data_IF_487386655381
#
_entry.id   IF_487386655381
#
_cell.length_a   1.000
_cell.length_b   1.000
_cell.length_c   1.000
_cell.angle_alpha   90.00
_cell.angle_beta   90.00
_cell.angle_gamma   90.00
#
_symmetry.space_group_name_H-M   'P 1'
#
loop_
_entity.id
_entity.type
_entity.pdbx_description
1 polymer ?
#
# COMPACT_ATOMS: atom_id res chain seq x y z
N UNK A 1 14.42 -13.37 -2.44
CA UNK A 1 14.00 -13.68 -1.57
C UNK A 1 12.83 -14.46 -1.66
N UNK A 2 12.56 -15.97 -1.27
CA UNK A 2 11.25 -16.82 -1.86
C UNK A 2 9.79 -16.29 -0.89
N UNK A 3 9.22 -16.59 -1.12
CA UNK A 3 8.06 -16.20 -0.23
C UNK A 3 7.81 -17.70 0.15
N UNK A 4 7.56 -18.13 1.71
CA UNK A 4 7.13 -18.84 2.25
C UNK A 4 5.81 -19.04 2.28
N UNK A 5 5.01 -19.92 2.39
CA UNK A 5 3.40 -19.78 2.60
C UNK A 5 3.34 -19.80 4.25
N UNK A 6 4.21 -20.12 4.43
CA UNK A 6 4.01 -19.91 6.54
C UNK A 6 4.35 -18.62 6.82
N UNK A 7 5.10 -18.02 6.06
CA UNK A 7 6.07 -16.78 6.58
C UNK A 7 4.40 -15.65 5.76
N UNK A 8 3.71 -15.66 5.01
CA UNK A 8 2.82 -15.25 4.30
C UNK A 8 1.59 -15.21 4.79
N UNK A 9 1.14 -16.32 5.62
CA UNK A 9 -0.05 -16.40 6.19
C UNK A 9 0.41 -15.59 7.93
N UNK A 10 1.49 -15.66 8.18
CA UNK A 10 1.75 -14.92 9.23
C UNK A 10 1.96 -13.59 9.11
N UNK A 11 2.10 -12.80 8.00
CA UNK A 11 2.24 -11.82 7.17
C UNK A 11 0.87 -11.26 7.67
N UNK A 12 -0.19 -12.35 6.86
CA UNK A 12 -1.69 -11.45 6.83
C UNK A 12 -2.37 -11.67 8.40
N UNK A 13 -1.55 -12.41 9.37
CA UNK A 13 -1.88 -12.16 10.64
C UNK A 13 -1.86 -11.11 11.27
N UNK A 14 -0.60 -10.18 11.18
CA UNK A 14 -0.12 -9.38 11.14
C UNK A 14 -1.11 -8.26 10.69
N UNK A 15 -0.96 -8.24 9.36
CA UNK A 15 -1.85 -7.17 8.84
C UNK A 15 -3.53 -7.21 9.35
N UNK A 16 -3.89 -8.12 9.82
CA UNK A 16 -5.48 -8.71 10.38
C UNK A 16 -5.24 -7.59 11.80
N UNK A 17 -4.58 -7.61 12.69
CA UNK A 17 -4.19 -7.15 13.99
C UNK A 17 -3.89 -5.53 13.80
N UNK A 18 -3.07 -5.38 12.96
CA UNK A 18 -2.53 -3.83 12.67
C UNK A 18 -4.35 -2.89 12.35
N UNK A 19 -4.95 -3.61 11.87
CA UNK A 19 -5.78 -2.90 10.65
C UNK A 19 -7.27 -3.43 12.21
N UNK A 20 -7.03 -3.43 13.15
CA UNK A 20 -8.00 -3.27 14.50
C UNK A 20 -7.61 -1.84 14.88
N UNK A 21 -6.41 -1.70 15.01
CA UNK A 21 -5.81 -0.08 15.22
C UNK A 21 -6.68 1.21 14.25
N UNK A 22 -7.66 1.69 15.08
CA UNK A 22 -8.40 2.91 14.68
C UNK A 22 -7.85 3.78 13.29
N UNK A 23 -6.99 4.25 13.79
CA UNK A 23 -6.34 5.67 12.98
C UNK A 23 -5.77 4.23 11.88
N UNK A 24 -5.74 3.41 11.51
CA UNK A 24 -4.97 2.73 10.53
C UNK A 24 -5.98 2.46 9.35
N UNK A 25 -7.64 2.66 9.98
CA UNK A 25 -8.61 2.54 8.98
C UNK A 25 -8.33 3.86 7.85
N UNK A 26 -7.35 4.77 8.02
CA UNK A 26 -7.31 5.54 7.04
C UNK A 26 -6.69 5.23 6.29
N UNK A 27 -6.22 4.37 6.11
CA UNK A 27 -5.56 3.54 4.78
C UNK A 27 -6.70 3.64 3.86
N UNK A 28 -8.21 3.33 3.68
CA UNK A 28 -9.14 3.43 3.40
C UNK A 28 -9.25 4.59 2.47
N UNK A 29 -8.55 5.72 2.91
CA UNK A 29 -8.76 7.00 2.08
C UNK A 29 -7.30 6.95 1.23
N UNK A 30 -6.59 5.79 0.95
CA UNK A 30 -5.60 5.69 -0.18
C UNK A 30 -6.55 5.20 -1.60
N UNK A 31 -5.80 6.01 -2.84
CA UNK A 31 -6.01 4.74 -3.77
C UNK A 31 -5.17 3.61 -3.50
N UNK A 32 -5.47 2.83 -4.81
CA UNK A 32 -4.70 1.69 -5.35
C UNK A 32 -4.14 0.65 -3.89
N UNK A 33 -2.64 0.44 -4.46
CA UNK A 33 -2.38 -1.01 -3.10
C UNK A 33 -2.91 -0.90 -2.01
N UNK A 34 -2.74 0.32 -1.09
CA UNK A 34 -2.94 0.51 0.34
C UNK A 34 -4.58 0.36 0.57
N UNK A 35 -5.04 0.73 -0.34
CA UNK A 35 -7.08 1.08 -0.20
C UNK A 35 -7.67 -0.82 -0.40
N UNK A 36 -6.41 -1.17 -1.24
CA UNK A 36 -6.88 -2.64 -1.40
C UNK A 36 -6.73 -3.57 -0.97
N UNK A 37 -5.30 -3.23 0.36
CA UNK A 37 -5.04 -4.26 1.49
C UNK A 37 -6.00 -3.93 2.44
N UNK A 38 -5.92 -2.38 2.82
CA UNK A 38 -7.30 -2.60 3.71
C UNK A 38 -7.98 -3.02 3.76
N UNK A 39 -8.87 -3.06 2.61
CA UNK A 39 -10.37 -4.04 2.19
C UNK A 39 -10.08 -5.26 2.51
N UNK A 40 -9.55 -5.65 2.10
CA UNK A 40 -9.01 -7.06 2.46
C UNK A 40 -8.75 -7.47 3.89
N UNK A 41 -8.41 -7.09 4.63
CA UNK A 41 -7.92 -7.06 6.03
C UNK A 41 -9.44 -6.52 6.70
N UNK A 42 -9.90 -5.81 6.44
CA UNK A 42 -11.32 -5.14 6.86
C UNK A 42 -12.72 -5.91 6.97
N UNK A 43 -12.39 -7.07 5.92
CA UNK A 43 -13.32 -8.07 5.82
C UNK A 43 -14.89 -7.03 5.62
N UNK A 44 -15.69 -6.19 5.18
CA UNK A 44 -17.05 -5.85 5.05
C UNK A 44 -17.89 -6.77 5.74
N UNK A 45 -17.65 -8.15 5.13
CA UNK A 45 -18.77 -8.68 5.20
C UNK A 45 -19.72 -9.34 6.36
N UNK A 46 -18.92 -9.39 7.60
CA UNK A 46 -19.46 -9.82 8.44
C UNK A 46 -18.86 -8.33 9.97
N UNK A 47 -18.13 -7.49 10.03
CA UNK A 47 -18.04 -6.90 11.12
C UNK A 47 -17.78 -5.37 11.08
N UNK A 48 -18.76 -4.64 10.27
CA UNK A 48 -18.79 -3.64 9.97
C UNK A 48 -20.54 -2.72 9.55
N UNK A 49 -21.35 -3.05 10.73
CA UNK A 49 -22.37 -2.51 10.97
C UNK A 49 -22.11 -1.20 11.42
N UNK A 50 -20.79 -0.58 11.51
CA UNK A 50 -19.97 0.98 11.83
C UNK A 50 -19.47 1.28 10.55
N UNK A 51 -19.92 2.06 9.69
CA UNK A 51 -19.16 2.91 8.89
C UNK A 51 -17.83 3.22 9.62
N UNK A 52 -16.44 3.34 9.26
CA UNK A 52 -15.51 3.84 10.16
C UNK A 52 -16.15 5.08 10.49
N UNK A 53 -16.28 5.56 11.52
CA UNK A 53 -17.11 6.78 12.53
C UNK A 53 -15.83 7.86 11.50
N UNK A 54 -16.67 8.73 11.03
CA UNK A 54 -16.19 10.26 10.50
C UNK A 54 -14.99 10.62 11.49
N UNK A 55 -15.04 10.20 12.71
CA UNK A 55 -13.60 10.03 13.73
C UNK A 55 -12.43 9.29 13.39
N UNK A 56 -12.89 7.98 13.23
CA UNK A 56 -12.07 7.61 12.83
C UNK A 56 -11.09 7.10 11.59
N UNK A 57 -12.12 8.11 10.47
CA UNK A 57 -11.23 8.11 9.65
C UNK A 57 -10.11 10.10 9.92
N UNK A 58 -10.50 10.46 10.60
CA UNK A 58 -10.48 11.68 10.98
C UNK A 58 -9.30 11.60 12.46
N UNK A 59 -9.53 10.95 13.26
CA UNK A 59 -8.37 10.68 14.02
C UNK A 59 -7.00 11.39 14.19
N UNK A 60 -6.71 12.57 14.05
CA UNK A 60 -5.62 13.18 14.51
C UNK A 60 -4.10 12.51 15.30
N UNK A 61 -2.98 12.47 14.33
CA UNK A 61 -1.93 12.06 15.45
C UNK A 61 -1.53 13.53 15.88
N UNK A 62 -0.79 13.47 17.12
CA UNK A 62 -0.79 14.45 17.61
C UNK A 62 1.16 14.51 17.74
N UNK A 63 1.58 15.41 16.62
CA UNK A 63 3.37 15.33 16.50
C UNK A 63 3.50 16.21 17.63
N UNK A 64 4.36 15.78 18.73
CA UNK A 64 4.44 16.40 19.38
C UNK A 64 6.34 16.79 19.50
N UNK A 65 6.17 18.57 19.13
CA UNK A 65 7.33 19.15 18.63
C UNK A 65 7.45 20.34 19.30
N UNK A 66 7.88 21.70 18.75
CA UNK A 66 7.99 22.92 19.67
C UNK A 66 6.79 23.44 19.40
N UNK A 67 5.59 23.36 18.42
CA UNK A 67 4.10 23.35 18.60
C UNK A 67 3.04 21.82 18.40
N UNK A 68 2.10 22.35 18.95
CA UNK A 68 1.39 20.72 19.01
C UNK A 68 1.03 20.39 17.16
N UNK A 69 1.53 19.82 16.27
CA UNK A 69 1.25 19.53 15.18
C UNK A 69 -0.23 18.37 15.18
N UNK A 70 -0.84 18.43 14.72
CA UNK A 70 -2.07 17.09 14.17
C UNK A 70 -1.82 17.02 12.55
N UNK A 71 -1.13 15.55 12.23
CA UNK A 71 -0.95 14.54 11.57
C UNK A 71 -1.89 13.59 11.06
N UNK A 72 -3.12 14.08 10.27
CA UNK A 72 -4.24 13.37 9.85
C UNK A 72 -3.52 12.07 8.70
N UNK A 73 -1.98 12.09 8.42
CA UNK A 73 -1.33 10.78 7.64
C UNK A 73 -1.62 9.76 8.19
N UNK A 74 -0.84 8.67 7.85
CA UNK A 74 -0.62 7.25 8.25
C UNK A 74 1.19 7.00 8.01
N UNK A 75 1.75 6.24 8.88
CA UNK A 75 2.90 6.46 8.93
C UNK A 75 3.91 5.98 7.70
N UNK A 76 5.12 6.38 7.32
CA UNK A 76 5.52 5.19 6.35
C UNK A 76 5.78 4.03 7.12
N UNK A 77 6.43 3.90 8.77
CA UNK A 77 6.43 2.62 9.03
C UNK A 77 5.50 2.00 8.77
N UNK A 78 4.33 2.38 8.89
CA UNK A 78 2.65 1.81 8.90
C UNK A 78 2.64 1.10 7.85
N UNK A 79 3.07 2.01 6.84
CA UNK A 79 2.71 1.58 5.09
C UNK A 79 3.51 0.67 4.88
N UNK A 80 4.77 0.45 5.42
CA UNK A 80 5.92 -0.65 4.93
C UNK A 80 5.57 -1.97 5.86
N UNK A 81 4.60 -1.86 7.26
CA UNK A 81 4.30 -2.64 7.41
C UNK A 81 2.93 -3.48 6.71
N UNK A 82 2.10 -2.56 6.36
CA UNK A 82 0.98 -3.10 5.60
C UNK A 82 1.39 -3.71 4.31
N UNK A 83 2.15 -2.92 3.48
CA UNK A 83 2.78 -3.51 2.38
C UNK A 83 3.87 -4.78 2.48
N UNK A 84 3.74 -5.61 3.73
CA UNK A 84 4.92 -6.58 4.10
C UNK A 84 6.25 -6.00 3.97
N UNK A 85 7.16 -5.50 4.04
CA UNK A 85 8.71 -5.34 4.22
C UNK A 85 9.13 -6.02 5.08
N UNK A 86 10.41 -6.61 4.54
CA UNK A 86 11.19 -7.47 5.02
C UNK A 86 12.38 -7.01 4.72
N UNK A 87 13.26 -6.70 6.10
CA UNK A 87 14.95 -5.65 6.01
C UNK A 87 15.56 -6.83 5.91
N UNK A 88 16.73 -6.94 5.26
CA UNK A 88 17.96 -8.00 5.45
C UNK A 88 18.70 -7.15 5.15
N UNK A 89 19.58 -7.16 6.78
CA UNK A 89 21.29 -6.70 6.96
C UNK A 89 22.02 -7.30 6.34
N UNK A 90 22.90 -7.13 6.03
CA UNK A 90 24.23 -7.73 5.54
C UNK A 90 25.34 -7.39 6.20
N UNK A 91 25.78 -8.02 7.42
CA UNK A 91 26.46 -7.10 8.31
C UNK A 91 28.07 -7.42 7.70
N UNK A 92 28.60 -8.08 7.21
CA UNK A 92 29.77 -8.91 6.66
C UNK A 92 30.60 -7.88 5.04
N UNK A 93 29.22 -7.14 4.46
CA UNK A 93 29.43 -6.51 3.00
C UNK A 93 29.57 -4.71 3.54
N UNK A 94 29.76 -4.03 4.58
CA UNK A 94 29.21 -2.91 4.69
C UNK A 94 28.48 -2.44 3.45
N UNK A 95 27.31 -3.14 3.24
CA UNK A 95 25.94 -3.06 2.62
C UNK A 95 24.60 -2.48 2.86
N UNK A 96 24.27 -1.35 2.86
CA UNK A 96 22.97 -0.86 2.84
C UNK A 96 22.13 -1.75 3.21
N UNK A 97 21.12 -2.11 4.26
CA UNK A 97 20.22 -2.65 4.16
C UNK A 97 19.30 -2.86 3.05
N UNK A 98 18.72 -4.00 2.61
CA UNK A 98 18.19 -4.29 1.60
C UNK A 98 16.51 -4.47 1.76
N UNK A 99 15.60 -3.61 1.40
CA UNK A 99 13.97 -3.90 1.80
C UNK A 99 13.82 -4.69 0.38
N UNK A 100 12.67 -5.92 0.92
CA UNK A 100 11.81 -6.88 0.26
C UNK A 100 10.64 -6.40 0.36
N UNK A 101 8.93 -6.56 -0.16
CA UNK A 101 8.14 -6.71 -0.15
C UNK A 101 7.06 -7.42 -0.63
N UNK A 102 5.70 -7.91 -0.07
CA UNK A 102 4.79 -8.75 -0.85
C UNK A 102 4.00 -7.42 -1.86
N UNK A 103 4.13 -6.72 -1.07
CA UNK A 103 3.50 -5.67 -1.85
C UNK A 103 3.90 -4.31 -3.25
N UNK A 104 4.14 -3.23 -3.53
CA UNK A 104 4.77 -2.61 -3.85
C UNK A 104 4.32 -1.29 -3.12
N UNK A 105 5.52 -0.72 -2.68
CA UNK A 105 5.19 1.09 -2.03
C UNK A 105 4.24 1.78 -2.53
N UNK A 106 3.37 2.20 -1.69
CA UNK A 106 2.70 3.23 -2.22
C UNK A 106 2.77 4.34 -3.37
N UNK A 107 4.33 4.95 -3.20
CA UNK A 107 4.34 6.14 -4.40
C UNK A 107 5.04 5.41 -5.41
N UNK A 108 5.21 3.88 -5.17
CA UNK A 108 5.75 3.29 -6.61
C UNK A 108 4.55 2.41 -7.19
N UNK A 109 3.55 2.27 -6.51
CA UNK A 109 2.22 2.40 -7.03
C UNK A 109 1.41 3.67 -8.02
N UNK A 110 1.81 5.17 -7.22
CA UNK A 110 1.12 6.03 -7.58
C UNK A 110 1.63 6.78 -9.01
N UNK A 111 2.73 6.48 -9.27
CA UNK A 111 3.58 6.30 -10.13
C UNK A 111 3.59 5.44 -11.39
N UNK A 112 2.70 4.12 -11.17
CA UNK A 112 3.21 3.34 -12.79
C UNK A 112 1.74 3.26 -13.46
N UNK A 113 2.01 2.44 -14.08
CA UNK A 113 0.72 2.44 -15.24
C UNK A 113 -0.68 1.48 -14.75
N UNK A 114 -0.75 1.39 -13.59
CA UNK A 114 -1.81 0.51 -12.77
C UNK A 114 -2.62 1.90 -12.16
N UNK A 115 -2.12 3.09 -11.96
CA UNK A 115 -2.38 4.05 -11.45
C UNK A 115 -3.36 5.11 -12.35
N UNK A 116 -4.52 4.80 -12.40
CA UNK A 116 -5.65 5.01 -13.30
C UNK A 116 -6.37 6.02 -12.47
N UNK A 117 -6.23 6.20 -11.07
CA UNK A 117 -7.11 7.23 -10.01
C UNK A 117 -7.98 6.72 -9.77
N UNK A 118 -8.63 5.33 -10.06
CA UNK A 118 -9.75 4.38 -9.86
C UNK A 118 -8.65 3.09 -9.61
N UNK A 119 -9.73 1.84 -8.70
CA UNK A 119 -9.44 0.59 -8.71
C UNK A 119 -10.07 -0.37 -9.97
N UNK A 120 -9.19 -0.40 -11.39
CA UNK A 120 -9.80 -0.76 -12.09
C UNK A 120 -9.84 -2.63 -11.92
N UNK A 121 -10.87 -3.71 -12.85
CA UNK A 121 -10.54 -4.59 -12.53
C UNK A 121 -9.35 -5.32 -13.35
N UNK A 122 -8.30 -4.95 -14.73
CA UNK A 122 -6.82 -5.36 -14.41
C UNK A 122 -6.16 -4.99 -13.30
N UNK A 123 -6.36 -3.90 -12.14
CA UNK A 123 -5.71 -4.16 -10.87
C UNK A 123 -6.43 -5.36 -10.06
N UNK A 124 -7.33 -5.36 -10.00
CA UNK A 124 -7.99 -6.67 -9.20
C UNK A 124 -7.71 -7.94 -9.79
N UNK A 125 -7.37 -8.18 -11.33
CA UNK A 125 -7.03 -9.50 -11.70
C UNK A 125 -5.53 -9.80 -11.53
N UNK A 126 -4.70 -8.62 -11.08
CA UNK A 126 -3.18 -8.66 -11.01
C UNK A 126 -3.12 -9.07 -9.66
N UNK A 127 -4.36 -8.30 -8.31
CA UNK A 127 -3.57 -8.26 -7.04
C UNK A 127 -4.33 -10.06 -6.71
N UNK A 128 -5.45 -10.32 -7.32
CA UNK A 128 -5.65 -11.54 -6.85
C UNK A 128 -5.29 -12.72 -7.45
N UNK A 129 -4.25 -13.08 -8.43
CA UNK A 129 -3.43 -13.23 -9.12
C UNK A 129 -2.20 -13.27 -8.10
N UNK A 130 -1.54 -12.43 -7.61
CA UNK A 130 -0.37 -12.32 -7.08
C UNK A 130 -0.66 -12.79 -5.22
N UNK A 131 -2.21 -12.32 -4.95
CA UNK A 131 -2.12 -13.24 -3.55
C UNK A 131 -2.51 -14.77 -3.56
N UNK A 132 -2.76 -15.21 -5.00
CA UNK A 132 -2.65 -16.75 -4.84
C UNK A 132 -1.48 -17.24 -5.04
N UNK A 133 -0.33 -16.52 -6.02
CA UNK A 133 1.19 -16.92 -5.78
C UNK A 133 1.84 -17.41 -4.30
N UNK A 134 1.59 -16.04 -3.67
CA UNK A 134 2.20 -15.77 -2.41
C UNK A 134 1.09 -17.63 -1.55
N UNK A 135 0.13 -17.05 -1.67
CA UNK A 135 -1.12 -18.75 -0.83
C UNK A 135 -0.44 -19.61 -1.26
N UNK A 136 0.14 -19.89 -2.53
CA UNK A 136 0.06 -21.44 -2.81
C UNK A 136 1.84 -21.75 -2.73
N UNK A 137 2.40 -20.65 -2.04
CA UNK A 137 4.31 -21.01 -2.14
C UNK A 137 5.16 -20.80 -3.03
N UNK A 138 4.05 -20.20 -4.17
CA UNK A 138 5.11 -19.59 -5.47
C UNK A 138 5.57 -17.88 -5.32
N UNK A 139 6.40 -17.64 -6.15
CA UNK A 139 6.94 -15.82 -6.10
C UNK A 139 7.95 -15.89 -5.34
N UNK A 140 8.47 -14.37 -5.38
CA UNK A 140 9.16 -14.29 -4.73
C UNK A 140 8.97 -12.59 -4.05
N UNK A 141 9.56 -12.28 -2.91
CA UNK A 141 9.34 -11.02 -2.31
C UNK A 141 10.47 -10.18 -3.67
N UNK A 142 9.64 -8.68 -3.73
CA UNK A 142 10.77 -8.02 -4.42
C UNK A 142 10.98 -6.88 -4.04
N UNK A 143 12.21 -6.44 -4.81
CA UNK A 143 12.98 -5.10 -4.34
C UNK A 143 12.16 -4.23 -4.60
N UNK A 144 11.87 -2.83 -4.32
CA UNK A 144 11.83 -1.26 -5.32
C UNK A 144 11.45 -0.98 -6.52
N UNK A 145 12.75 -1.73 -7.44
CA UNK A 145 13.16 -1.54 -9.23
C UNK A 145 12.84 -2.68 -9.28
N UNK A 146 12.41 -3.46 -8.86
CA UNK A 146 12.20 -4.86 -9.30
C UNK A 146 10.26 -4.70 -9.30
N UNK A 147 9.73 -4.06 -8.31
CA UNK A 147 8.20 -3.86 -8.29
C UNK A 147 7.85 -2.45 -9.24
N UNK A 148 8.75 -1.47 -9.96
CA UNK A 148 8.84 -0.54 -10.77
C UNK A 148 9.06 -0.88 -12.23
N UNK A 149 9.60 -2.66 -12.44
CA UNK A 149 9.33 -3.09 -13.09
C UNK A 149 8.02 -3.99 -13.52
N UNK A 150 7.82 -5.01 -12.45
CA UNK A 150 6.93 -5.85 -12.63
C UNK A 150 5.04 -4.81 -12.86
N UNK A 151 4.93 -3.11 -12.19
CA UNK A 151 4.00 -2.90 -12.12
C UNK A 151 4.12 -1.66 -13.41
N UNK A 152 5.03 -1.35 -14.11
CA UNK A 152 5.10 -0.67 -15.19
C UNK A 152 3.73 -0.33 -15.85
N UNK A 153 3.30 -1.35 -16.06
CA UNK A 153 1.86 -1.58 -16.71
C UNK A 153 1.87 -0.90 -18.45
N UNK A 154 0.80 -0.25 -18.62
CA UNK A 154 0.84 0.68 -20.08
C UNK A 154 1.02 2.27 -19.61
N UNK A 155 1.99 2.59 -20.73
CA UNK A 155 3.06 3.93 -20.89
C UNK A 155 1.36 5.00 -21.05
N UNK A 156 0.55 4.76 -22.05
CA UNK A 156 -0.63 5.40 -22.44
C UNK A 156 -1.21 5.97 -21.03
N UNK A 157 -1.43 5.01 -20.28
CA UNK A 157 -2.05 4.99 -18.97
C UNK A 157 -1.27 5.99 -17.98
N UNK A 158 -0.17 5.87 -18.20
CA UNK A 158 0.64 7.23 -17.35
C UNK A 158 0.34 8.84 -18.09
N UNK A 159 0.86 8.87 -19.68
CA UNK A 159 1.13 9.95 -19.85
C UNK A 159 -0.32 10.61 -19.95
N UNK A 160 -1.39 9.39 -20.24
CA UNK A 160 -3.32 10.39 -19.41
C UNK A 160 -3.30 10.79 -18.53
N UNK A 161 -3.16 9.93 -17.46
CA UNK A 161 -3.36 10.54 -16.12
C UNK A 161 -2.17 11.96 -15.58
N UNK A 162 -1.47 12.10 -16.60
CA UNK A 162 0.03 13.25 -16.44
C UNK A 162 -1.22 14.09 -16.36
N UNK A 163 -1.43 14.28 -18.27
CA UNK A 163 -2.08 14.88 -18.37
C UNK A 163 -3.26 15.84 -18.31
N UNK A 164 -4.49 14.45 -17.65
CA UNK A 164 -5.40 14.75 -16.81
C UNK A 164 -5.26 16.06 -15.59
N UNK A 165 -4.04 15.76 -15.04
CA UNK A 165 -3.80 16.20 -13.77
C UNK A 165 -3.09 17.33 -13.62
N UNK A 166 -2.66 17.71 -15.26
CA UNK A 166 -1.77 19.12 -15.60
C UNK A 166 -3.48 20.00 -15.82
N UNK A 167 -4.20 19.21 -16.78
CA UNK A 167 -5.57 20.09 -16.81
C UNK A 167 -6.18 20.49 -15.63
N UNK A 168 -6.11 19.66 -14.83
CA UNK A 168 -6.91 19.45 -13.55
C UNK A 168 -6.60 21.18 -12.89
N UNK A 169 -5.12 21.06 -12.74
CA UNK A 169 -4.39 22.13 -11.91
C UNK A 169 -4.74 23.40 -12.59
N UNK A 170 -4.51 23.83 -14.02
CA UNK A 170 -4.91 24.54 -14.63
C UNK A 170 -6.11 24.82 -14.53
N UNK A 171 -7.25 24.61 -14.60
CA UNK A 171 -8.77 24.99 -14.05
C UNK A 171 -8.81 25.16 -12.57
N UNK A 172 -8.14 25.05 -11.79
CA UNK A 172 -8.34 25.46 -10.20
C UNK A 172 -7.66 26.89 -10.31
N UNK A 173 -6.47 26.80 -10.61
CA UNK A 173 -5.97 28.10 -10.86
C UNK A 173 -6.62 29.49 -11.38
N UNK A 174 -7.64 29.31 -12.21
CA UNK A 174 -8.12 30.26 -12.60
C UNK A 174 -9.45 30.62 -12.05
#
# INVERSE_FOLDING_TARGET
MNADTIDFFAYLGKCRNLMTIRRLRKCLRFGGIIWRLAMLFLNLDNALDIYPSPDALNQPQVLVGRDELIDDGVSKEELELLIGVFEVAYPEKNKATTKFSYWPPHHIWSGSGFDMGAWTPDNEDWFVGRFKLYSEGGGRLLRVQEWINNIKGFKHSRTMMKELEDRARSFIVQ
#
